data_IF_939696857431
#
_entry.id   IF_939696857431
#
_cell.length_a   1.000
_cell.length_b   1.000
_cell.length_c   1.000
_cell.angle_alpha   90.00
_cell.angle_beta   90.00
_cell.angle_gamma   90.00
#
_symmetry.space_group_name_H-M   'P 1'
#
loop_
_entity.id
_entity.type
_entity.pdbx_description
1 polymer ?
#
# COMPACT_ATOMS: atom_id res chain seq x y z
N UNK A 1 -4.13 29.17 -11.94
CA UNK A 1 -4.72 27.64 -11.07
C UNK A 1 -3.35 26.92 -10.52
N UNK A 2 -4.06 27.09 -8.97
CA UNK A 2 -3.18 25.90 -8.33
C UNK A 2 -2.94 24.65 -8.64
N UNK A 3 -1.66 24.23 -9.00
CA UNK A 3 -1.58 22.87 -9.45
C UNK A 3 -2.00 22.30 -8.71
N UNK A 4 -2.10 20.92 -8.63
CA UNK A 4 -2.37 19.66 -7.76
C UNK A 4 -1.44 19.17 -7.14
N UNK A 5 -0.85 18.74 -6.30
CA UNK A 5 0.46 18.13 -5.37
C UNK A 5 0.37 17.12 -5.31
N UNK A 6 1.10 16.60 -6.16
CA UNK A 6 1.40 14.92 -6.10
C UNK A 6 2.54 14.51 -5.17
N UNK A 7 2.32 13.38 -4.25
CA UNK A 7 3.69 12.37 -4.35
C UNK A 7 3.19 11.07 -5.09
N UNK A 8 4.50 10.90 -5.48
CA UNK A 8 4.30 9.45 -5.97
C UNK A 8 5.64 8.17 -5.71
N UNK A 9 4.70 7.12 -5.08
CA UNK A 9 5.52 6.38 -4.25
C UNK A 9 4.98 4.97 -5.37
N UNK A 10 6.56 4.69 -5.60
CA UNK A 10 6.49 3.39 -6.72
C UNK A 10 7.95 3.15 -6.56
N UNK A 11 8.46 1.60 -6.55
CA UNK A 11 9.80 1.14 -6.13
C UNK A 11 10.89 0.99 -7.61
N UNK A 12 10.17 0.62 -8.26
CA UNK A 12 10.47 0.56 -10.06
C UNK A 12 10.51 2.05 -10.53
N UNK A 13 12.38 2.82 -10.44
CA UNK A 13 12.34 3.84 -10.82
C UNK A 13 12.19 4.14 -12.24
N UNK A 14 12.69 3.18 -13.39
CA UNK A 14 11.86 3.85 -14.91
C UNK A 14 10.38 3.86 -14.87
N UNK A 15 9.68 3.02 -13.68
CA UNK A 15 7.93 3.45 -13.69
C UNK A 15 7.65 4.63 -13.20
N UNK A 16 8.50 4.77 -11.96
CA UNK A 16 8.34 5.82 -11.29
C UNK A 16 8.42 7.41 -12.32
N UNK A 17 9.63 7.43 -12.90
CA UNK A 17 10.04 8.27 -14.50
C UNK A 17 9.22 8.74 -15.39
N UNK A 18 8.97 7.50 -15.77
CA UNK A 18 7.24 7.61 -16.50
C UNK A 18 6.08 8.04 -15.90
N UNK A 19 5.63 7.68 -15.16
CA UNK A 19 4.74 7.79 -14.31
C UNK A 19 4.73 9.31 -14.29
N UNK A 20 5.89 10.06 -13.37
CA UNK A 20 5.95 11.37 -13.29
C UNK A 20 5.49 12.09 -14.83
N UNK A 21 6.55 11.78 -15.74
CA UNK A 21 6.27 12.44 -16.87
C UNK A 21 4.98 12.68 -17.90
N UNK A 22 4.04 11.54 -17.47
CA UNK A 22 3.01 11.49 -17.73
C UNK A 22 2.02 12.35 -17.16
N UNK A 23 1.90 12.54 -15.70
CA UNK A 23 1.37 13.41 -14.99
C UNK A 23 1.84 14.83 -14.89
N UNK A 24 2.74 15.11 -15.03
CA UNK A 24 3.16 16.57 -15.41
C UNK A 24 3.06 17.40 -16.80
N UNK A 25 2.64 16.13 -17.79
CA UNK A 25 2.75 16.62 -19.57
C UNK A 25 1.44 18.26 -19.22
N UNK A 26 0.47 17.77 -18.77
CA UNK A 26 -0.87 18.72 -18.67
C UNK A 26 -0.40 20.01 -18.03
N UNK A 27 0.83 20.32 -17.29
CA UNK A 27 0.42 21.50 -16.31
C UNK A 27 -0.27 21.63 -15.02
N UNK A 28 -0.73 20.55 -14.93
CA UNK A 28 -2.10 20.79 -14.04
C UNK A 28 -1.68 20.10 -13.13
N UNK A 29 -0.76 19.46 -13.09
CA UNK A 29 -0.06 18.72 -11.77
C UNK A 29 1.20 18.56 -11.27
N UNK A 30 1.74 19.17 -10.46
CA UNK A 30 3.25 18.82 -10.01
C UNK A 30 3.13 17.69 -8.48
N UNK A 31 4.43 17.07 -9.26
CA UNK A 31 5.04 16.06 -8.58
C UNK A 31 5.87 16.61 -7.83
N UNK A 32 5.34 16.87 -6.35
CA UNK A 32 6.05 17.47 -5.14
C UNK A 32 7.57 16.65 -4.39
N UNK A 33 6.81 15.26 -4.47
CA UNK A 33 8.40 14.52 -4.09
C UNK A 33 8.25 12.53 -4.53
N UNK A 34 9.07 12.11 -4.77
CA UNK A 34 8.90 10.89 -4.95
C UNK A 34 9.23 9.82 -3.65
N UNK A 35 8.99 8.71 -3.81
CA UNK A 35 9.12 7.77 -2.47
C UNK A 35 9.63 6.46 -3.45
N UNK A 36 10.57 5.47 -3.15
CA UNK A 36 11.05 4.25 -3.65
C UNK A 36 10.32 2.63 -2.64
N UNK A 37 9.44 3.73 -1.34
CA UNK A 37 8.92 2.53 -0.08
C UNK A 37 7.73 3.10 0.45
N UNK A 38 7.01 2.60 1.01
CA UNK A 38 5.75 2.57 1.66
C UNK A 38 6.35 3.59 2.96
N UNK A 39 7.43 3.19 3.47
CA UNK A 39 8.26 4.33 4.67
C UNK A 39 8.26 5.49 4.65
N UNK A 40 9.10 5.92 3.12
CA UNK A 40 9.47 7.38 2.60
C UNK A 40 8.17 8.07 2.43
N UNK A 41 7.05 6.74 1.45
CA UNK A 41 5.76 7.82 0.96
C UNK A 41 5.13 8.16 2.28
N UNK A 42 4.85 7.62 3.55
CA UNK A 42 4.44 8.16 5.13
C UNK A 42 5.10 9.55 5.54
N UNK A 43 7.05 9.69 5.10
CA UNK A 43 7.19 10.26 5.71
C UNK A 43 7.65 12.08 5.40
N UNK A 44 7.16 11.35 3.53
CA UNK A 44 7.05 12.43 2.57
C UNK A 44 5.81 12.79 2.92
N UNK A 45 4.64 12.23 3.33
CA UNK A 45 3.12 12.29 3.09
C UNK A 45 3.41 13.49 4.43
N UNK A 46 3.74 13.15 5.36
CA UNK A 46 3.60 14.17 6.36
C UNK A 46 4.27 14.92 6.26
N UNK A 47 5.58 14.97 5.55
CA UNK A 47 6.25 16.82 5.16
C UNK A 47 5.85 17.69 4.32
N UNK A 48 5.26 16.76 3.41
CA UNK A 48 4.58 17.71 1.90
C UNK A 48 3.02 18.27 1.89
N UNK A 49 2.74 17.25 2.69
CA UNK A 49 0.96 17.51 2.59
C UNK A 49 0.52 17.26 1.18
N UNK A 50 1.04 16.30 0.51
CA UNK A 50 0.13 16.62 -1.32
C UNK A 50 -1.36 16.87 -0.77
N UNK A 51 -1.89 16.83 -1.83
CA UNK A 51 -3.56 17.02 -2.51
C UNK A 51 -3.66 15.27 -2.62
N UNK A 52 -2.71 14.66 -3.08
CA UNK A 52 -2.96 13.52 -3.84
C UNK A 52 -1.49 12.43 -3.59
N UNK A 53 -1.74 11.52 -2.78
CA UNK A 53 -0.17 10.33 -3.19
C UNK A 53 -0.87 9.45 -4.31
N UNK A 54 -0.22 8.68 -4.90
CA UNK A 54 -0.18 8.12 -6.32
C UNK A 54 0.38 6.91 -5.36
N UNK A 55 0.00 5.91 -5.10
CA UNK A 55 0.34 4.62 -3.83
C UNK A 55 1.01 3.36 -4.77
N UNK A 56 1.54 2.89 -5.61
CA UNK A 56 1.72 1.54 -5.62
C UNK A 56 1.15 0.64 -4.54
N UNK A 57 1.46 -1.01 -4.73
CA UNK A 57 0.95 -1.31 -3.72
C UNK A 57 2.26 -2.46 -3.02
N UNK A 58 2.94 -3.16 -4.22
CA UNK A 58 4.45 -3.81 -3.82
C UNK A 58 5.23 -3.13 -4.08
N UNK A 59 5.49 -2.41 -2.71
CA UNK A 59 6.71 -1.90 -2.43
C UNK A 59 7.38 -2.61 -1.16
N UNK A 60 8.99 -2.09 -1.20
CA UNK A 60 9.76 -2.84 0.16
C UNK A 60 9.44 -2.13 1.44
N UNK A 61 9.61 -2.75 2.46
CA UNK A 61 10.12 -2.03 3.84
C UNK A 61 8.68 -2.16 4.33
N UNK A 62 7.53 -1.55 3.60
CA UNK A 62 6.20 -1.32 3.60
C UNK A 62 5.34 -0.99 2.93
N UNK A 63 4.54 -1.88 2.90
CA UNK A 63 3.62 -2.19 1.62
C UNK A 63 2.80 -0.96 1.41
N UNK A 64 2.08 -0.56 -0.04
CA UNK A 64 1.23 0.49 -0.09
C UNK A 64 -0.53 0.21 0.62
N UNK A 65 -0.15 -0.95 1.23
CA UNK A 65 -1.82 -0.85 1.94
C UNK A 65 -1.31 -0.48 3.39
N UNK A 66 0.14 -0.73 4.01
CA UNK A 66 -0.38 0.10 5.40
C UNK A 66 0.27 1.15 5.14
N UNK A 67 0.94 1.64 3.96
CA UNK A 67 1.04 2.84 3.90
C UNK A 67 0.50 3.89 3.80
N UNK A 68 -0.93 3.54 3.17
CA UNK A 68 -1.71 4.05 2.61
C UNK A 68 -2.86 4.27 4.16
N UNK A 69 -2.78 3.08 4.83
CA UNK A 69 -4.03 3.24 6.23
C UNK A 69 -2.76 4.16 7.27
N UNK A 70 -1.60 4.58 7.50
CA UNK A 70 -0.66 5.36 8.28
C UNK A 70 -1.07 6.70 7.23
N UNK A 71 -0.64 7.03 6.09
CA UNK A 71 -0.49 8.47 5.79
C UNK A 71 -2.13 9.23 5.82
N UNK A 72 -3.19 8.05 6.04
CA UNK A 72 -4.92 8.52 5.92
C UNK A 72 -4.94 9.28 7.44
N UNK A 73 -4.35 8.00 8.35
CA UNK A 73 -4.33 8.74 9.93
C UNK A 73 -3.43 10.39 10.22
N UNK A 74 -2.53 9.77 9.72
CA UNK A 74 -1.30 11.28 9.75
C UNK A 74 -1.56 12.67 9.03
N UNK A 75 -1.86 12.04 7.86
CA UNK A 75 -2.76 13.57 7.14
C UNK A 75 -4.24 13.54 6.75
N UNK A 76 -5.10 13.45 6.98
CA UNK A 76 -6.59 13.29 6.61
C UNK A 76 -7.01 13.62 6.15
N UNK A 77 -6.40 14.88 5.25
CA UNK A 77 -6.98 15.49 4.04
C UNK A 77 -6.36 15.44 2.82
N UNK A 78 -4.68 14.86 2.99
CA UNK A 78 -4.42 14.05 1.66
C UNK A 78 -5.54 12.75 1.15
N UNK A 79 -5.45 12.65 -0.01
CA UNK A 79 -6.27 11.20 -0.64
C UNK A 79 -5.40 10.52 -1.15
N UNK A 80 -5.66 9.30 -1.40
CA UNK A 80 -4.79 8.01 -2.25
C UNK A 80 -5.30 7.45 -3.34
N UNK A 81 -4.91 7.41 -4.43
CA UNK A 81 -4.64 6.70 -5.35
C UNK A 81 -3.97 5.52 -5.46
N UNK A 82 -4.60 4.22 -5.25
CA UNK A 82 -4.04 3.22 -5.86
C UNK A 82 -3.52 2.91 -7.03
N UNK A 83 -2.06 2.42 -7.08
CA UNK A 83 -1.70 1.99 -8.52
C UNK A 83 -1.27 0.57 -8.19
N UNK A 84 -1.50 -0.35 -8.56
CA UNK A 84 -1.48 -1.97 -9.14
C UNK A 84 -1.37 -2.54 -10.20
N UNK A 85 -0.26 -3.61 -10.17
CA UNK A 85 -0.41 -4.43 -11.55
C UNK A 85 -1.68 -5.28 -11.76
N UNK A 86 -2.62 -5.69 -10.21
CA UNK A 86 -3.53 -6.50 -10.36
C UNK A 86 -4.55 -5.93 -10.04
N UNK A 87 -5.74 -7.07 -10.57
CA UNK A 87 -7.18 -6.41 -10.58
C UNK A 87 -7.81 -7.31 -9.78
N UNK A 88 -7.23 -8.10 -9.09
CA UNK A 88 -7.66 -9.10 -8.22
C UNK A 88 -9.17 -8.59 -6.89
N UNK A 89 -9.96 -9.28 -6.68
CA UNK A 89 -11.17 -8.62 -5.78
C UNK A 89 -10.44 -8.50 -4.61
N UNK A 90 -9.71 -9.29 -3.97
CA UNK A 90 -9.40 -9.51 -2.63
C UNK A 90 -8.14 -7.67 -2.79
N UNK A 91 -7.51 -7.68 -3.39
CA UNK A 91 -6.89 -6.50 -3.24
C UNK A 91 -8.14 -5.46 -2.91
N UNK A 92 -8.88 -5.33 -4.15
CA UNK A 92 -9.63 -3.71 -4.77
C UNK A 92 -10.39 -3.88 -3.07
N UNK A 93 -11.14 -4.99 -2.62
CA UNK A 93 -11.63 -4.81 -1.06
C UNK A 93 -10.79 -4.09 0.02
N UNK A 94 -9.63 -4.66 -0.09
CA UNK A 94 -8.73 -4.43 1.19
C UNK A 94 -8.53 -2.81 1.42
N UNK A 95 -8.28 -2.32 0.16
CA UNK A 95 -7.42 -1.06 -0.38
C UNK A 95 -9.15 -0.36 0.12
N UNK A 96 -10.27 -0.19 -0.26
CA UNK A 96 -11.60 -0.04 -0.24
C UNK A 96 -11.65 0.36 1.54
N UNK A 97 -11.91 -0.47 2.11
CA UNK A 97 -11.47 -1.10 3.83
C UNK A 97 -10.18 0.04 4.33
N UNK A 98 -9.29 0.02 3.62
CA UNK A 98 -8.11 1.43 4.13
C UNK A 98 -8.26 2.62 3.94
N UNK A 99 -9.43 2.80 2.90
CA UNK A 99 -10.05 4.39 2.61
C UNK A 99 -9.47 4.92 1.30
N UNK A 100 -8.74 4.07 0.80
CA UNK A 100 -8.37 5.21 -0.51
C UNK A 100 -9.17 5.66 -1.43
N UNK A 101 -9.44 6.42 -2.12
CA UNK A 101 -9.87 7.64 -2.81
C UNK A 101 -10.03 7.11 -4.29
N UNK A 102 -9.27 6.42 -4.16
CA UNK A 102 -9.43 5.17 -5.78
C UNK A 102 -7.97 4.05 -6.03
N UNK A 103 -8.61 3.63 -6.98
CA UNK A 103 -8.00 2.66 -7.79
C UNK A 103 -7.66 2.48 -9.42
N UNK A 104 -6.57 2.52 -10.06
CA UNK A 104 -6.17 2.23 -11.30
C UNK A 104 -5.14 1.06 -11.29
N UNK A 105 -5.67 0.33 -12.54
CA UNK A 105 -4.47 -1.21 -12.52
C UNK A 105 -3.26 -0.23 -13.40
N UNK A 106 -2.29 -0.44 -13.49
CA UNK A 106 -1.18 0.08 -14.24
C UNK A 106 -0.76 -0.25 -15.55
N UNK A 107 -2.09 -1.40 -15.88
CA UNK A 107 -2.13 -1.65 -17.78
C UNK A 107 -3.13 -0.22 -18.29
N UNK A 108 -3.76 0.24 -17.49
CA UNK A 108 -4.49 1.79 -18.00
C UNK A 108 -3.79 2.63 -18.74
N UNK A 109 -4.28 3.47 -19.76
CA UNK A 109 -3.41 4.59 -20.48
C UNK A 109 -3.01 5.72 -18.83
N UNK A 110 -2.09 6.44 -19.64
CA UNK A 110 -1.39 7.27 -18.53
C UNK A 110 -2.67 8.72 -18.56
N UNK A 111 -3.62 8.72 -19.79
CA UNK A 111 -4.43 9.62 -19.35
C UNK A 111 -5.51 9.24 -18.35
N UNK A 112 -6.16 7.92 -18.32
CA UNK A 112 -6.58 7.46 -16.65
C UNK A 112 -6.38 7.84 -15.43
N UNK A 113 -4.81 7.27 -15.77
CA UNK A 113 -3.92 8.04 -14.34
C UNK A 113 -4.39 9.42 -14.04
N UNK A 114 -3.95 10.55 -15.13
CA UNK A 114 -4.13 12.08 -14.77
C UNK A 114 -5.69 12.31 -14.47
N UNK A 115 -6.71 11.77 -15.05
CA UNK A 115 -8.34 12.02 -14.57
C UNK A 115 -8.42 11.27 -13.66
N UNK A 116 -7.90 10.19 -13.17
CA UNK A 116 -8.06 9.53 -11.47
C UNK A 116 -7.71 10.69 -10.64
N UNK A 117 -6.84 11.27 -11.07
CA UNK A 117 -5.86 11.98 -10.16
C UNK A 117 -6.61 13.61 -10.26
N UNK A 118 -7.43 13.86 -11.38
CA UNK A 118 -7.98 15.31 -10.55
C UNK A 118 -9.43 15.05 -10.10
N UNK A 119 -9.87 14.39 -10.42
CA UNK A 119 -11.50 13.22 -9.99
C UNK A 119 -10.91 13.21 -8.53
N UNK A 120 -10.01 13.13 -8.24
CA UNK A 120 -9.66 12.74 -6.39
C UNK A 120 -9.50 13.87 -5.65
N UNK A 121 -8.17 14.16 -6.43
CA UNK A 121 -8.09 16.24 -6.01
C UNK A 121 -9.39 16.99 -5.90
N UNK A 122 -10.38 17.01 -6.83
CA UNK A 122 -11.80 17.38 -6.63
C UNK A 122 -12.55 16.93 -5.74
N UNK A 123 -12.24 15.85 -4.90
CA UNK A 123 -13.41 15.18 -4.06
C UNK A 123 -13.89 14.03 -4.31
N UNK A 124 -14.07 13.83 -5.47
CA UNK A 124 -14.47 12.86 -6.16
C UNK A 124 -14.21 11.30 -6.69
N UNK A 125 -14.48 10.19 -6.00
CA UNK A 125 -13.94 8.90 -5.58
C UNK A 125 -13.84 8.12 -7.13
N UNK A 126 -12.20 7.71 -7.74
CA UNK A 126 -12.21 7.02 -8.79
C UNK A 126 -11.92 4.94 -8.91
N UNK A 127 -12.76 4.74 -9.42
CA UNK A 127 -12.51 3.24 -9.38
C UNK A 127 -13.31 2.90 -10.59
N UNK A 128 -12.95 2.16 -11.80
CA UNK A 128 -13.36 1.71 -12.88
C UNK A 128 -14.55 1.12 -12.59
N UNK A 129 -15.45 1.31 -13.83
CA UNK A 129 -16.62 0.50 -13.40
C UNK A 129 -16.41 -1.25 -13.15
N UNK A 130 -15.47 -1.85 -13.18
CA UNK A 130 -15.86 -3.38 -13.24
C UNK A 130 -14.95 -3.59 -11.33
N UNK A 131 -13.90 -2.12 -10.93
CA UNK A 131 -13.49 -2.20 -9.80
C UNK A 131 -15.37 -1.91 -8.90
N UNK A 132 -16.36 -0.94 -9.45
CA UNK A 132 -17.08 -0.46 -8.81
C UNK A 132 -17.82 -1.43 -8.81
N UNK A 133 -18.21 -2.86 -9.28
CA UNK A 133 -18.72 -3.75 -8.91
C UNK A 133 -18.26 -4.77 -8.32
N UNK A 134 -17.35 -4.90 -8.38
CA UNK A 134 -16.14 -5.86 -7.20
C UNK A 134 -16.82 -5.13 -5.68
N UNK A 135 -16.45 -4.13 -5.50
CA UNK A 135 -16.62 -3.22 -4.37
C UNK A 135 -18.33 -3.38 -3.99
N UNK A 136 -19.36 -3.21 -5.06
CA UNK A 136 -20.63 -3.74 -4.59
C UNK A 136 -20.81 -4.88 -3.75
N UNK A 137 -20.11 -5.81 -4.86
CA UNK A 137 -20.62 -7.49 -4.70
C UNK A 137 -19.58 -7.40 -3.16
N UNK A 138 -19.00 -7.02 -2.68
CA UNK A 138 -17.82 -7.78 -1.92
C UNK A 138 -18.57 -6.90 -0.40
N UNK A 139 -19.36 -5.58 -0.65
CA UNK A 139 -19.65 -5.06 0.41
C UNK A 139 -21.45 -5.64 0.87
N UNK A 140 -21.59 -6.56 -0.54
CA UNK A 140 -22.79 -7.51 -0.39
C UNK A 140 -22.90 -8.86 0.49
N UNK A 141 -21.78 -9.49 0.33
CA UNK A 141 -21.28 -10.44 0.81
C UNK A 141 -20.93 -10.37 2.03
N UNK A 142 -20.19 -9.40 2.54
CA UNK A 142 -19.56 -8.55 3.97
C UNK A 142 -21.01 -8.60 5.06
N UNK A 143 -22.13 -8.36 4.42
CA UNK A 143 -23.65 -8.26 4.78
C UNK A 143 -24.56 -9.06 5.19
N UNK A 144 -23.51 -10.29 4.83
CA UNK A 144 -24.68 -11.81 4.12
C UNK A 144 -23.70 -12.98 5.31
N UNK A 145 -22.71 -12.49 6.12
CA UNK A 145 -22.49 -13.69 7.18
C UNK A 145 -21.48 -14.60 6.25
N UNK A 146 -20.88 -14.33 5.40
CA UNK A 146 -19.85 -15.06 4.50
C UNK A 146 -18.73 -14.96 5.64
N UNK A 147 -17.93 -15.71 5.91
CA UNK A 147 -16.62 -16.19 6.72
C UNK A 147 -15.74 -15.15 5.82
N UNK A 148 -15.31 -14.22 6.65
CA UNK A 148 -14.72 -13.23 6.71
C UNK A 148 -13.07 -14.21 7.03
N UNK A 149 -12.53 -14.26 6.28
CA UNK A 149 -10.90 -14.71 6.34
C UNK A 149 -10.62 -14.42 8.16
N UNK A 150 -10.32 -15.13 8.82
CA UNK A 150 -10.23 -14.41 10.68
C UNK A 150 -8.64 -13.72 10.18
N UNK A 151 -9.01 -12.29 10.44
CA UNK A 151 -8.44 -11.22 10.98
C UNK A 151 -8.38 -11.59 12.09
N UNK A 152 -6.76 -10.93 12.55
CA UNK A 152 -6.12 -11.38 13.71
C UNK A 152 -7.30 -11.02 14.71
N UNK A 153 -7.47 -11.08 16.01
CA UNK A 153 -7.99 -11.07 17.23
C UNK A 153 -7.97 -9.49 17.53
N UNK A 154 -6.41 -9.56 17.33
CA UNK A 154 -6.27 -7.66 17.85
C UNK A 154 -5.32 -7.48 16.57
N UNK A 155 -5.37 -6.48 15.70
CA UNK A 155 -4.95 -5.23 14.34
C UNK A 155 -3.33 -5.25 14.59
N UNK A 156 -2.37 -5.56 14.16
CA UNK A 156 -1.40 -5.15 14.26
C UNK A 156 -1.06 -3.80 14.40
N UNK A 157 -0.17 -3.35 15.38
CA UNK A 157 0.29 -2.39 15.41
C UNK A 157 1.04 -1.83 14.24
N UNK A 158 1.41 -0.57 13.43
CA UNK A 158 1.44 -0.26 12.13
C UNK A 158 3.66 -0.91 12.48
N UNK A 159 4.41 -0.80 13.95
CA UNK A 159 5.65 -0.83 14.09
C UNK A 159 5.66 -2.41 13.86
N UNK A 160 4.55 -3.45 14.48
CA UNK A 160 4.38 -4.87 13.55
C UNK A 160 4.15 -5.24 12.11
N UNK A 161 3.47 -4.53 11.65
CA UNK A 161 3.07 -4.81 10.45
C UNK A 161 4.67 -4.54 9.72
N UNK A 162 5.23 -3.51 10.17
CA UNK A 162 6.73 -3.41 9.16
C UNK A 162 7.59 -4.07 9.62
N UNK A 163 7.64 -4.80 10.76
CA UNK A 163 7.92 -6.04 11.29
C UNK A 163 8.15 -7.47 10.77
N UNK A 164 6.62 -7.93 10.31
CA UNK A 164 6.46 -8.75 9.95
C UNK A 164 6.66 -8.84 8.08
N UNK A 165 5.84 -7.46 7.24
CA UNK A 165 6.74 -7.37 6.03
C UNK A 165 8.52 -7.97 6.01
N UNK A 166 9.10 -6.84 6.54
CA UNK A 166 10.64 -7.09 6.73
C UNK A 166 11.31 -8.63 6.70
N UNK A 167 10.43 -9.44 8.12
CA UNK A 167 10.55 -10.74 8.09
C UNK A 167 10.34 -11.65 7.37
N UNK A 168 9.12 -11.22 6.56
CA UNK A 168 8.69 -12.07 5.59
C UNK A 168 9.56 -11.44 4.23
N UNK A 169 10.28 -10.86 3.85
CA UNK A 169 11.27 -10.05 2.96
C UNK A 169 12.47 -10.89 3.30
N UNK A 170 12.65 -11.65 4.00
CA UNK A 170 13.88 -12.13 4.39
C UNK A 170 14.85 -11.60 6.13
N UNK A 171 14.79 -10.43 5.94
CA UNK A 171 15.38 -9.55 6.64
C UNK A 171 15.55 -10.27 7.97
N UNK A 172 17.00 -10.52 8.48
CA UNK A 172 17.66 -10.83 9.94
C UNK A 172 16.92 -9.60 11.05
N UNK A 173 16.92 -10.11 12.11
CA UNK A 173 16.95 -8.62 13.07
C UNK A 173 17.59 -8.11 13.23
N UNK A 174 18.89 -8.47 12.54
CA UNK A 174 19.84 -6.68 12.85
C UNK A 174 19.33 -5.67 11.71
N UNK A 175 19.05 -6.48 10.72
CA UNK A 175 18.87 -5.65 9.18
C UNK A 175 17.38 -5.11 9.09
N UNK A 176 16.56 -5.66 9.93
CA UNK A 176 14.84 -5.20 10.38
C UNK A 176 15.53 -3.54 11.31
N UNK A 177 16.25 -4.03 12.65
CA UNK A 177 16.74 -2.70 13.41
C UNK A 177 17.22 -1.86 12.90
N UNK A 178 18.02 -1.93 11.82
CA UNK A 178 19.04 -0.48 11.03
C UNK A 178 18.01 -0.03 10.43
N UNK A 179 16.67 -0.94 9.04
CA UNK A 179 16.13 -0.27 8.72
C UNK A 179 14.91 0.74 9.23
N UNK A 180 14.96 -0.51 10.37
CA UNK A 180 13.43 0.60 11.38
C UNK A 180 14.25 1.71 12.37
N UNK A 181 15.62 2.22 12.59
CA UNK A 181 16.11 2.60 13.32
C UNK A 181 15.88 2.46 14.91
N UNK A 182 15.90 1.12 15.42
CA UNK A 182 15.35 0.53 16.48
C UNK A 182 16.87 -0.39 16.83
N UNK A 183 16.34 -0.73 18.07
CA UNK A 183 17.68 -1.67 18.66
C UNK A 183 17.35 -3.30 18.15
N UNK A 184 18.03 -4.26 17.94
CA UNK A 184 17.70 -5.33 18.12
C UNK A 184 16.82 -5.99 19.21
N UNK A 185 17.15 -5.86 19.88
CA UNK A 185 15.97 -6.39 20.98
C UNK A 185 14.32 -5.33 21.29
N UNK A 186 14.55 -4.48 20.55
CA UNK A 186 12.85 -4.07 20.23
C UNK A 186 12.59 -4.30 19.51
N UNK A 187 13.20 -5.15 18.07
CA UNK A 187 12.69 -5.94 16.92
C UNK A 187 11.73 -7.34 17.46
N UNK A 188 12.42 -7.81 18.41
CA UNK A 188 12.89 -9.30 19.02
C UNK A 188 11.25 -9.09 20.11
N UNK A 189 11.66 -7.79 20.54
CA UNK A 189 9.92 -7.46 21.31
C UNK A 189 8.83 -7.75 20.63
N UNK A 190 8.89 -6.81 19.63
CA UNK A 190 8.10 -6.54 18.05
C UNK A 190 7.59 -7.82 17.87
N UNK A 191 8.44 -8.44 16.81
CA UNK A 191 8.30 -10.01 16.57
C UNK A 191 7.42 -11.21 17.34
N UNK A 192 8.24 -11.06 19.38
CA UNK A 192 7.17 -12.01 20.13
C UNK A 192 5.74 -11.58 20.13
N UNK A 193 5.47 -10.00 20.22
CA UNK A 193 4.22 -9.32 20.10
C UNK A 193 3.45 -9.99 19.27
N UNK A 194 3.89 -9.99 17.86
CA UNK A 194 3.39 -10.30 16.42
C UNK A 194 2.91 -12.04 16.35
N UNK A 195 3.88 -12.82 16.53
CA UNK A 195 3.75 -14.24 17.29
C UNK A 195 2.73 -14.21 18.11
N UNK A 196 2.54 -14.01 18.80
CA UNK A 196 1.36 -13.93 20.32
C UNK A 196 0.21 -13.98 19.44
N UNK A 197 0.47 -12.24 18.80
CA UNK A 197 -1.05 -11.91 18.24
C UNK A 197 -2.03 -13.05 17.24
N UNK A 198 -1.07 -13.20 16.03
CA UNK A 198 -1.50 -14.15 15.17
C UNK A 198 -1.29 -15.46 15.79
N UNK A 199 -0.83 -15.98 16.58
CA UNK A 199 -0.47 -17.39 17.10
C UNK A 199 0.27 -18.31 15.62
N UNK A 200 1.24 -17.83 15.65
CA UNK A 200 2.08 -18.14 14.64
C UNK A 200 3.68 -18.13 15.07
N UNK A 201 4.39 -19.34 15.50
CA UNK A 201 5.33 -19.25 16.13
C UNK A 201 6.87 -19.21 15.65
N UNK A 202 7.15 -19.72 14.15
CA UNK A 202 7.88 -19.51 13.38
C UNK A 202 7.69 -18.77 12.27
N UNK A 203 9.26 -18.67 11.19
CA UNK A 203 9.33 -17.57 11.00
C UNK A 203 8.95 -17.89 9.58
N UNK A 204 8.27 -19.22 9.00
CA UNK A 204 7.87 -19.86 7.66
C UNK A 204 6.56 -19.45 8.03
N UNK A 205 5.90 -19.73 9.06
CA UNK A 205 4.58 -19.46 9.30
C UNK A 205 4.51 -17.54 9.20
N UNK A 206 4.84 -17.01 9.70
CA UNK A 206 4.95 -15.38 9.44
C UNK A 206 5.29 -15.14 7.82
N UNK A 207 5.74 -15.68 7.07
CA UNK A 207 5.88 -15.37 5.93
C UNK A 207 4.87 -16.37 4.92
N UNK A 208 4.05 -17.26 5.14
CA UNK A 208 2.84 -17.98 5.05
C UNK A 208 2.05 -16.65 5.04
N UNK A 209 1.49 -16.54 6.41
CA UNK A 209 0.29 -15.52 6.57
C UNK A 209 0.62 -14.17 6.13
N UNK A 210 1.96 -13.47 5.47
CA UNK A 210 2.19 -12.23 5.23
C UNK A 210 1.97 -12.51 3.44
N UNK A 211 2.14 -13.68 3.01
CA UNK A 211 1.66 -13.91 1.83
C UNK A 211 0.23 -13.84 1.50
N UNK A 212 -0.26 -14.40 2.79
CA UNK A 212 -1.97 -14.86 2.08
C UNK A 212 -2.60 -13.80 2.84
N UNK A 213 -2.09 -12.50 3.15
CA UNK A 213 -2.67 -11.16 4.04
C UNK A 213 -1.87 -10.49 2.78
N UNK A 214 -1.46 -10.65 1.75
CA UNK A 214 -1.26 -9.49 0.62
C UNK A 214 0.08 -8.66 1.04
N UNK A 215 0.67 -8.74 2.61
CA UNK A 215 1.86 -7.75 3.23
C UNK A 215 2.75 -7.78 1.82
N UNK A 216 3.35 -9.05 1.56
CA UNK A 216 4.46 -9.44 0.59
C UNK A 216 3.88 -10.10 -0.72
N UNK A 217 3.95 -10.01 -1.91
CA UNK A 217 4.10 -11.20 -2.93
C UNK A 217 4.77 -12.17 -2.78
N UNK A 218 4.49 -13.01 -3.17
CA UNK A 218 4.46 -14.42 -3.71
C UNK A 218 5.48 -14.36 -4.72
N UNK A 219 6.63 -14.27 -5.18
CA UNK A 219 7.67 -14.12 -6.09
C UNK A 219 8.06 -15.97 -6.39
N UNK A 220 7.14 -16.57 -7.12
CA UNK A 220 7.82 -17.57 -7.20
C UNK A 220 7.36 -17.41 -8.28
N UNK A 221 8.78 -16.70 -9.28
CA UNK A 221 9.20 -17.23 -10.36
C UNK A 221 9.49 -18.59 -10.51
N UNK A 222 8.74 -19.54 -11.43
CA UNK A 222 8.66 -20.61 -11.45
C UNK A 222 9.68 -20.62 -12.55
N UNK A 223 11.21 -20.56 -12.18
CA UNK A 223 12.08 -21.23 -13.44
C UNK A 223 11.76 -22.33 -13.68
N UNK A 224 11.65 -22.90 -15.11
CA UNK A 224 11.23 -23.84 -15.71
C UNK A 224 12.91 -23.97 -16.27
N UNK A 225 13.20 -24.80 -15.77
CA UNK A 225 14.76 -25.26 -16.11
C UNK A 225 14.03 -26.11 -17.34
#
# INVERSE_FOLDING_TARGET
MKRITVLLAEDHAIVREGLRSLLEVGGDVEVVGEAATGRQAVDLARKLRPAVVVMDIAMPVLNGFEATRQILHAVPETRVLVLSAHSDDEYVAHMAAVGASGYVVKQNSGQVLVHAVKEIAGGRPYFSPAISKRLRDAARKAGGGGAARAMPRQPLTAREAEVLQLVAEGAANKQVAAELGISIKTVEKHRQQLMDKLDIHDTAGLTRYAIAAGVIESSVQLTIV
#
